data_IF_645143340425
#
_entry.id   IF_645143340425
#
_cell.length_a   1.000
_cell.length_b   1.000
_cell.length_c   1.000
_cell.angle_alpha   90.00
_cell.angle_beta   90.00
_cell.angle_gamma   90.00
#
_symmetry.space_group_name_H-M   'P 1'
#
loop_
_entity.id
_entity.type
_entity.pdbx_description
1 polymer ?
#
# COMPACT_ATOMS: atom_id res chain seq x y z
N UNK A 1 15.49 7.70 15.63
CA UNK A 1 13.60 8.19 15.61
C UNK A 1 13.77 7.19 14.10
N UNK A 2 14.17 7.56 13.22
CA UNK A 2 13.26 7.01 11.86
C UNK A 2 13.02 5.53 11.77
N UNK A 3 14.14 4.12 12.55
CA UNK A 3 13.78 2.85 12.42
C UNK A 3 12.73 2.53 13.63
N UNK A 4 12.53 3.78 14.86
CA UNK A 4 11.58 3.34 15.39
C UNK A 4 9.96 3.59 15.14
N UNK A 5 9.95 4.75 14.22
CA UNK A 5 8.49 4.70 13.90
C UNK A 5 8.37 3.99 12.41
N UNK A 6 9.12 3.63 11.90
CA UNK A 6 9.48 2.34 10.38
C UNK A 6 8.69 1.02 11.20
N UNK A 7 9.52 0.28 12.21
CA UNK A 7 9.21 -1.04 12.59
C UNK A 7 7.62 -0.67 13.13
N UNK A 8 7.48 0.18 14.36
CA UNK A 8 6.18 0.37 14.99
C UNK A 8 4.75 0.71 14.66
N UNK A 9 4.77 1.34 13.31
CA UNK A 9 3.83 1.70 11.88
C UNK A 9 3.44 1.04 11.13
N UNK A 10 4.47 0.52 10.41
CA UNK A 10 4.65 -0.59 9.26
C UNK A 10 4.94 -1.84 9.22
N UNK A 11 6.94 -1.87 9.63
CA UNK A 11 7.23 -3.30 9.31
C UNK A 11 5.97 -4.26 10.36
N UNK A 12 6.30 -4.11 11.39
CA UNK A 12 6.03 -4.97 12.55
C UNK A 12 4.25 -4.98 12.64
N UNK A 13 3.72 -4.17 12.52
CA UNK A 13 2.59 -4.61 12.08
C UNK A 13 1.89 -5.44 10.61
N UNK A 14 2.92 -5.31 10.05
CA UNK A 14 2.72 -6.48 8.62
C UNK A 14 2.96 -7.30 8.56
N UNK A 15 4.43 -7.80 9.31
CA UNK A 15 4.98 -8.84 9.53
C UNK A 15 4.44 -9.97 10.35
N UNK A 16 3.87 -9.07 11.41
CA UNK A 16 2.94 -10.10 12.34
C UNK A 16 1.33 -10.00 11.12
N UNK A 17 1.03 -9.85 11.14
CA UNK A 17 -0.40 -9.79 10.26
C UNK A 17 -0.03 -10.62 8.74
N UNK A 18 0.84 -10.65 8.62
CA UNK A 18 1.70 -11.82 7.51
C UNK A 18 1.35 -13.02 7.88
N UNK A 19 2.65 -13.29 9.20
CA UNK A 19 2.78 -14.37 10.09
C UNK A 19 1.11 -14.94 10.60
N UNK A 20 0.59 -14.14 11.23
CA UNK A 20 -0.42 -14.36 11.42
C UNK A 20 -1.57 -15.48 10.50
N UNK A 21 -2.05 -14.95 9.10
CA UNK A 21 -2.61 -15.24 8.04
C UNK A 21 -1.85 -16.50 7.43
N UNK A 22 -0.50 -16.54 7.56
CA UNK A 22 0.09 -17.87 7.44
C UNK A 22 -0.07 -19.11 8.19
N UNK A 23 -0.55 -19.00 9.52
CA UNK A 23 -0.78 -19.64 10.94
C UNK A 23 -2.30 -20.41 10.92
N UNK A 24 -2.62 -18.95 9.97
CA UNK A 24 -4.56 -19.64 10.20
C UNK A 24 -4.92 -19.85 9.37
N UNK A 25 -4.32 -19.85 8.29
CA UNK A 25 -4.49 -20.31 6.05
C UNK A 25 -4.33 -21.62 6.51
N UNK A 26 -5.54 -22.94 6.05
CA UNK A 26 -4.45 -24.13 5.94
C UNK A 26 -3.70 -24.49 4.91
N UNK A 27 -2.71 -25.05 5.27
CA UNK A 27 -1.25 -25.53 4.90
C UNK A 27 -0.42 -24.12 4.87
N UNK A 28 -0.35 -23.49 5.15
CA UNK A 28 0.60 -22.12 5.73
C UNK A 28 0.44 -21.74 4.37
N UNK A 29 -0.19 -20.94 3.25
CA UNK A 29 0.21 -20.73 2.18
C UNK A 29 0.49 -19.22 2.31
N UNK A 30 1.57 -18.43 1.99
CA UNK A 30 2.12 -17.40 1.96
C UNK A 30 1.40 -16.36 0.97
N UNK A 31 1.29 -17.09 -0.21
CA UNK A 31 0.81 -16.61 -0.92
C UNK A 31 -0.74 -15.68 -1.00
N UNK A 32 -1.82 -16.80 -0.48
CA UNK A 32 -2.81 -16.21 0.05
C UNK A 32 -2.86 -15.54 1.33
N UNK A 33 -1.61 -15.33 1.96
CA UNK A 33 -2.09 -14.88 3.19
C UNK A 33 -1.10 -13.17 3.28
N UNK A 34 -0.50 -13.12 1.85
CA UNK A 34 -0.17 -11.93 0.92
C UNK A 34 -1.01 -11.17 1.11
N UNK A 35 -2.32 -11.78 -0.18
CA UNK A 35 -3.32 -11.27 -0.43
C UNK A 35 -4.64 -10.99 0.90
N UNK A 36 -4.60 -11.94 2.39
CA UNK A 36 -5.69 -11.51 3.25
C UNK A 36 -4.79 -10.65 3.66
N UNK A 37 -3.65 -10.01 3.91
CA UNK A 37 -3.01 -8.97 4.59
C UNK A 37 -3.10 -7.79 3.76
N UNK A 38 -3.07 -7.97 2.54
CA UNK A 38 -2.87 -6.84 1.71
C UNK A 38 -4.60 -6.44 1.84
N UNK A 39 -5.52 -7.72 1.60
CA UNK A 39 -6.97 -6.94 1.84
C UNK A 39 -7.51 -6.24 3.29
N UNK A 40 -6.95 -6.59 4.32
CA UNK A 40 -7.22 -5.76 5.57
C UNK A 40 -6.12 -4.47 5.51
N UNK A 41 -5.38 -4.60 5.21
CA UNK A 41 -4.35 -3.03 4.52
C UNK A 41 -5.42 -2.07 3.46
N UNK A 42 -5.69 -2.78 2.72
CA UNK A 42 -6.49 -1.92 1.72
C UNK A 42 -8.20 -1.42 2.32
N UNK A 43 -8.59 -2.33 3.32
CA UNK A 43 -10.28 -1.90 4.32
C UNK A 43 -9.75 -1.11 5.31
N UNK A 44 -8.52 -0.91 5.74
CA UNK A 44 -8.52 0.00 6.86
C UNK A 44 -8.23 1.31 6.04
N UNK A 45 -7.24 1.73 4.68
CA UNK A 45 -7.09 2.61 3.83
C UNK A 45 -8.23 3.11 3.26
N UNK A 46 -9.33 2.32 2.96
CA UNK A 46 -10.54 2.66 2.20
C UNK A 46 -10.91 3.75 2.05
N UNK A 47 -11.36 4.82 3.92
CA UNK A 47 -11.91 6.02 3.64
C UNK A 47 -11.19 6.91 3.11
N UNK A 48 -9.70 6.51 3.59
CA UNK A 48 -8.23 7.85 2.54
C UNK A 48 -8.52 8.08 1.45
N UNK A 49 -8.40 6.17 1.17
CA UNK A 49 -8.80 6.45 -0.36
C UNK A 49 -10.07 6.89 -1.46
N UNK A 50 -11.31 6.23 -0.91
CA UNK A 50 -12.67 7.35 -1.62
C UNK A 50 -12.41 8.53 -1.51
N UNK A 51 -11.86 9.47 -0.40
CA UNK A 51 -11.20 11.06 -0.19
C UNK A 51 -10.52 11.23 -1.34
N UNK A 52 -9.34 10.55 -1.75
CA UNK A 52 -8.24 10.49 -2.52
C UNK A 52 -8.94 10.36 -4.27
N UNK A 53 -9.87 9.10 -4.50
CA UNK A 53 -10.38 9.51 -5.59
C UNK A 53 -11.42 11.20 -5.78
N UNK A 54 -12.39 10.72 -4.90
CA UNK A 54 -13.09 12.02 -4.92
C UNK A 54 -12.28 13.47 -5.46
N UNK A 55 -11.09 13.43 -4.85
CA UNK A 55 -10.37 14.44 -4.94
C UNK A 55 -9.66 14.44 -6.25
N UNK A 56 -9.56 13.42 -7.02
CA UNK A 56 -9.21 13.03 -8.00
C UNK A 56 -10.23 13.34 -9.38
N UNK A 57 -11.29 12.94 -9.29
CA UNK A 57 -12.62 13.40 -10.19
C UNK A 57 -12.35 14.96 -10.02
N UNK A 58 -12.92 15.49 -9.09
CA UNK A 58 -12.97 17.14 -9.08
C UNK A 58 -11.71 18.01 -9.62
N UNK A 59 -10.68 17.51 -9.40
CA UNK A 59 -9.60 17.87 -9.84
C UNK A 59 -9.32 17.94 -11.47
N UNK A 60 -10.25 16.66 -11.94
CA UNK A 60 -10.50 16.81 -13.31
C UNK A 60 -11.01 17.58 -14.05
N UNK A 61 -11.92 17.89 -13.39
CA UNK A 61 -13.50 18.68 -13.62
C UNK A 61 -12.61 20.75 -13.59
N UNK A 62 -12.14 20.24 -12.53
CA UNK A 62 -11.12 22.15 -12.43
C UNK A 62 -9.97 22.56 -12.92
N UNK A 63 -9.50 21.43 -13.31
CA UNK A 63 -8.39 21.70 -14.68
C UNK A 63 -8.06 22.36 -15.25
N UNK A 64 -8.86 22.72 -16.20
CA UNK A 64 -8.93 23.88 -17.15
C UNK A 64 -9.03 25.12 -16.64
N UNK A 65 -10.20 25.60 -15.62
CA UNK A 65 -9.37 26.47 -14.76
C UNK A 65 -8.62 26.56 -14.25
N UNK A 66 -7.80 25.34 -13.78
CA UNK A 66 -5.85 25.64 -13.06
C UNK A 66 -5.33 26.23 -14.22
N UNK A 67 -5.68 25.64 -15.56
CA UNK A 67 -4.66 25.88 -16.62
C UNK A 67 -4.72 27.40 -17.03
N UNK A 68 -6.15 28.22 -16.97
CA UNK A 68 -6.20 29.78 -17.01
C UNK A 68 -6.03 30.25 -16.31
N UNK A 69 -6.21 30.06 -15.04
CA UNK A 69 -5.22 30.31 -13.83
C UNK A 69 -4.11 30.90 -13.96
N UNK A 70 -2.91 29.62 -14.79
CA UNK A 70 -1.48 29.66 -14.43
C UNK A 70 -1.36 30.65 -15.61
N UNK A 71 -2.37 30.97 -17.19
CA UNK A 71 -1.57 31.87 -17.68
C UNK A 71 -1.88 33.13 -17.75
N UNK A 72 -3.16 33.44 -16.35
CA UNK A 72 -3.83 34.93 -16.28
C UNK A 72 -2.99 35.47 -15.38
N UNK A 73 -2.25 34.56 -14.40
CA UNK A 73 -1.52 35.22 -13.26
C UNK A 73 0.03 34.58 -13.39
N UNK A 74 0.89 36.15 -13.88
CA UNK A 74 2.69 36.39 -13.80
C UNK A 74 3.47 35.75 -12.48
N UNK A 75 2.52 35.74 -11.72
CA UNK A 75 3.36 36.08 -10.19
C UNK A 75 2.46 34.74 -9.43
N UNK A 76 4.11 34.02 -9.07
CA UNK A 76 4.03 32.63 -8.32
C UNK A 76 3.18 32.68 -7.17
N UNK A 77 3.26 33.33 -6.54
CA UNK A 77 2.75 33.89 -5.37
C UNK A 77 1.33 33.80 -5.48
N UNK A 78 1.23 34.27 -5.89
CA UNK A 78 -0.65 35.04 -6.64
C UNK A 78 -0.89 33.93 -6.97
N UNK A 79 -0.16 33.55 -8.28
CA UNK A 79 -1.04 32.37 -8.46
C UNK A 79 -1.07 30.98 -7.57
N UNK A 80 -0.25 30.60 -6.56
CA UNK A 80 -0.19 29.30 -5.62
C UNK A 80 -1.64 30.02 -5.06
N UNK A 81 -2.02 31.40 -4.50
CA UNK A 81 -2.39 31.74 -3.49
C UNK A 81 -4.32 31.41 -4.24
N UNK A 82 -4.36 31.82 -5.59
CA UNK A 82 -5.95 31.48 -6.68
C UNK A 82 -6.04 29.97 -6.81
N UNK A 83 -5.00 29.39 -6.95
CA UNK A 83 -5.31 28.09 -6.69
C UNK A 83 -5.77 27.09 -5.56
N UNK A 84 -5.30 27.64 -4.27
CA UNK A 84 -5.41 27.04 -3.30
C UNK A 84 -7.39 27.74 -2.77
N UNK A 85 -7.19 28.81 -2.97
CA UNK A 85 -8.86 29.07 -3.13
C UNK A 85 -9.91 28.28 -4.14
N UNK A 86 -9.38 28.38 -5.17
CA UNK A 86 -9.99 27.18 -6.78
C UNK A 86 -10.07 25.86 -5.65
N UNK A 87 -9.24 25.41 -5.40
CA UNK A 87 -9.47 24.08 -4.29
C UNK A 87 -10.25 23.95 -3.01
N UNK A 88 -10.28 25.22 -2.72
CA UNK A 88 -11.14 25.59 -1.15
C UNK A 88 -12.88 26.04 -2.04
N UNK A 89 -13.14 26.78 -3.07
CA UNK A 89 -14.03 26.62 -3.95
C UNK A 89 -14.85 25.34 -4.24
N UNK A 90 -13.94 24.19 -4.71
CA UNK A 90 -14.19 23.18 -4.87
C UNK A 90 -14.54 21.98 -4.18
N UNK A 91 -14.42 22.38 -3.06
CA UNK A 91 -14.39 21.32 -1.71
C UNK A 91 -13.40 20.32 -1.26
N UNK A 92 -12.31 20.45 -2.02
CA UNK A 92 -11.31 19.52 -2.11
C UNK A 92 -9.79 19.98 -1.42
N UNK A 93 -9.33 19.02 -0.82
CA UNK A 93 -8.18 18.92 -0.61
C UNK A 93 -7.11 17.95 -1.14
N UNK A 94 -6.50 18.49 -2.35
CA UNK A 94 -5.27 18.19 -3.14
C UNK A 94 -4.33 17.34 -2.29
N UNK A 95 -3.85 17.54 -1.19
CA UNK A 95 -3.27 16.64 -0.19
C UNK A 95 -3.57 15.24 -0.07
N UNK A 96 -4.77 15.15 -0.20
CA UNK A 96 -5.33 13.48 0.50
C UNK A 96 -5.10 12.56 -0.70
N UNK A 97 -4.91 12.70 -1.95
CA UNK A 97 -4.32 12.02 -2.61
C UNK A 97 -2.71 11.76 -2.77
N UNK A 98 -1.85 12.94 -2.17
CA UNK A 98 -0.50 12.80 -2.36
C UNK A 98 -0.17 12.29 -0.67
N UNK A 99 -1.17 12.09 0.52
CA UNK A 99 -0.94 11.44 1.91
C UNK A 99 -1.45 10.07 1.18
N UNK A 100 -1.67 9.70 0.65
CA UNK A 100 -2.47 8.16 -0.24
C UNK A 100 -1.23 7.77 -0.87
N UNK A 101 -0.44 8.12 -1.18
CA UNK A 101 0.78 7.89 -2.20
C UNK A 101 1.88 7.48 -1.11
N UNK A 102 2.04 8.49 -0.53
CA UNK A 102 3.33 8.51 0.49
C UNK A 102 2.73 7.60 2.05
N UNK A 103 1.46 6.86 2.18
CA UNK A 103 1.23 5.49 3.28
C UNK A 103 1.20 4.85 2.04
N UNK A 104 0.89 4.95 1.04
CA UNK A 104 1.07 3.18 0.21
C UNK A 104 2.29 2.79 0.01
N UNK A 105 3.69 3.30 -0.42
CA UNK A 105 4.51 3.31 -0.46
C UNK A 105 5.71 2.56 0.50
N UNK A 106 5.59 2.96 1.60
CA UNK A 106 6.18 2.52 2.90
C UNK A 106 5.61 0.93 3.48
N UNK A 107 3.98 1.15 2.91
CA UNK A 107 3.29 -0.46 3.00
C UNK A 107 3.64 -1.51 2.11
N UNK A 108 3.99 -0.95 0.88
CA UNK A 108 3.88 -1.81 0.07
C UNK A 108 5.69 -2.63 0.60
N UNK A 109 6.71 -1.77 0.67
CA UNK A 109 8.28 -1.57 1.22
C UNK A 109 8.09 -2.87 2.29
N UNK A 110 7.02 -2.22 3.37
CA UNK A 110 7.40 -3.31 4.67
C UNK A 110 6.96 -4.69 4.47
N UNK A 111 5.60 -4.86 3.28
CA UNK A 111 4.86 -6.37 3.17
C UNK A 111 6.14 -6.96 1.86
N UNK A 112 6.86 -6.22 0.92
CA UNK A 112 7.92 -6.76 0.24
C UNK A 112 9.26 -7.33 1.32
N UNK A 113 9.48 -6.40 2.28
CA UNK A 113 10.37 -6.91 2.81
C UNK A 113 10.07 -7.94 4.09
N UNK A 114 8.69 -7.80 4.54
CA UNK A 114 8.27 -9.41 5.30
C UNK A 114 8.53 -10.28 4.94
N UNK A 115 8.28 -10.75 3.14
CA UNK A 115 8.47 -12.07 2.26
C UNK A 115 10.24 -11.94 2.29
N UNK A 116 10.28 -10.67 1.36
CA UNK A 116 11.87 -11.64 1.25
C UNK A 116 13.00 -11.30 2.58
N UNK A 117 12.59 -10.86 3.65
CA UNK A 117 14.13 -10.44 4.30
C UNK A 117 13.52 -10.88 5.50
N UNK A 118 12.43 -10.87 5.95
CA UNK A 118 11.51 -11.69 7.64
C UNK A 118 12.03 -10.79 8.85
N UNK A 119 12.54 -9.31 8.45
CA UNK A 119 13.49 -8.60 9.51
C UNK A 119 14.38 -9.85 9.58
N UNK A 120 15.32 -10.10 8.80
CA UNK A 120 16.63 -10.80 8.72
C UNK A 120 16.77 -12.11 8.48
N UNK A 121 15.55 -12.89 8.45
CA UNK A 121 15.01 -14.45 8.06
C UNK A 121 14.22 -14.19 7.18
N UNK A 122 14.73 -14.74 6.13
CA UNK A 122 13.21 -14.61 5.35
C UNK A 122 12.54 -15.90 4.94
N UNK A 123 11.37 -16.07 4.03
CA UNK A 123 10.49 -17.17 4.71
C UNK A 123 11.35 -17.85 3.55
N UNK A 124 11.20 -19.49 3.95
CA UNK A 124 9.64 -20.25 5.00
C UNK A 124 10.54 -19.51 6.65
N UNK A 125 11.72 -19.31 6.60
CA UNK A 125 11.77 -19.11 8.05
C UNK A 125 11.29 -17.82 8.88
N UNK A 126 10.71 -17.89 10.03
CA UNK A 126 10.31 -16.78 10.91
C UNK A 126 10.84 -16.13 12.10
N UNK A 127 11.47 -14.80 11.94
CA UNK A 127 11.79 -14.32 13.01
C UNK A 127 10.74 -14.03 14.04
N UNK A 128 11.46 -15.15 14.76
CA UNK A 128 10.40 -15.37 16.29
C UNK A 128 10.14 -14.05 17.04
N UNK A 129 11.60 -13.18 17.42
CA UNK A 129 11.71 -12.00 17.73
C UNK A 129 10.81 -10.75 17.41
N UNK A 130 10.56 -10.64 16.52
CA UNK A 130 9.45 -9.64 15.91
C UNK A 130 8.08 -10.17 16.27
N UNK A 131 7.85 -11.33 16.74
CA UNK A 131 6.24 -11.68 16.70
C UNK A 131 5.76 -11.16 17.94
N UNK A 132 4.55 -10.58 17.79
CA UNK A 132 3.96 -10.23 18.73
C UNK A 132 3.28 -11.25 19.96
N UNK A 133 3.08 -11.13 21.21
CA UNK A 133 3.04 -12.37 21.74
C UNK A 133 1.60 -12.95 21.60
N UNK A 134 0.24 -12.68 20.49
CA UNK A 134 -0.63 -13.61 20.46
C UNK A 134 -0.63 -13.67 19.18
N UNK A 135 0.99 -14.01 18.51
CA UNK A 135 1.08 -14.24 17.09
C UNK A 135 1.84 -15.56 17.35
N UNK A 136 0.68 -16.70 17.04
CA UNK A 136 2.29 -18.06 16.99
C UNK A 136 3.01 -18.17 15.73
N UNK A 137 3.88 -18.94 16.39
CA UNK A 137 4.75 -19.10 15.37
C UNK A 137 4.29 -20.59 14.43
N UNK A 138 3.45 -20.11 13.35
CA UNK A 138 3.62 -21.32 12.44
C UNK A 138 4.29 -22.56 12.13
N UNK A 139 3.46 -23.89 12.58
CA UNK A 139 4.49 -25.24 12.35
C UNK A 139 4.21 -25.35 10.61
N UNK A 140 3.79 -25.04 9.68
CA UNK A 140 3.82 -25.89 8.43
C UNK A 140 3.93 -23.87 7.52
N UNK A 141 4.58 -23.77 6.80
CA UNK A 141 4.80 -22.46 5.80
C UNK A 141 5.04 -22.79 4.17
N UNK A 142 3.78 -22.75 3.31
CA UNK A 142 4.26 -22.79 1.53
C UNK A 142 4.27 -21.61 1.09
N UNK A 143 5.43 -21.97 0.48
CA UNK A 143 5.74 -21.12 -0.98
C UNK A 143 4.70 -21.21 -2.05
N UNK A 144 4.38 -22.28 -2.07
CA UNK A 144 3.60 -22.83 -3.35
C UNK A 144 1.49 -22.26 -2.91
N UNK A 145 1.60 -21.25 -3.69
CA UNK A 145 0.33 -20.70 -3.93
C UNK A 145 -0.83 -21.10 -4.69
N UNK A 146 -1.81 -21.58 -3.57
CA UNK A 146 -2.98 -22.36 -4.38
C UNK A 146 -2.37 -23.60 -4.48
N UNK A 147 -1.11 -24.20 -4.72
CA UNK A 147 -0.39 -25.99 -4.50
C UNK A 147 -0.14 -26.03 -5.94
N UNK A 148 -0.09 -25.14 -6.88
CA UNK A 148 0.08 -25.41 -8.35
C UNK A 148 1.67 -23.58 -8.53
N UNK A 149 1.66 -22.71 -7.88
CA UNK A 149 2.19 -21.41 -8.09
C UNK A 149 3.69 -21.26 -7.01
N UNK A 150 4.73 -21.56 -7.39
CA UNK A 150 5.80 -21.28 -6.52
C UNK A 150 6.00 -19.72 -6.81
N UNK A 151 5.97 -19.03 -5.45
CA UNK A 151 6.18 -17.54 -5.25
C UNK A 151 7.56 -17.14 -5.49
N UNK A 152 8.36 -17.80 -5.15
CA UNK A 152 9.44 -17.85 -5.18
C UNK A 152 9.98 -17.43 -6.31
N UNK A 153 9.23 -18.34 -7.75
CA UNK A 153 9.96 -18.16 -8.80
C UNK A 153 9.38 -17.00 -9.94
N UNK A 154 10.13 -17.17 -10.99
CA UNK A 154 9.45 -16.20 -12.07
C UNK A 154 8.36 -16.77 -12.36
N UNK A 155 7.18 -15.84 -12.65
CA UNK A 155 6.02 -16.14 -13.23
C UNK A 155 5.60 -15.10 -14.73
N UNK A 156 5.60 -15.56 -15.69
CA UNK A 156 5.29 -15.04 -16.61
C UNK A 156 3.46 -14.68 -16.87
N UNK A 157 2.57 -15.49 -16.30
CA UNK A 157 1.40 -15.31 -16.34
C UNK A 157 1.22 -14.37 -15.35
N UNK A 158 1.38 -14.60 -13.84
CA UNK A 158 0.86 -13.75 -12.45
C UNK A 158 1.85 -12.21 -13.42
N UNK A 159 2.75 -12.23 -13.66
CA UNK A 159 3.48 -10.97 -14.10
C UNK A 159 2.56 -9.85 -15.46
N UNK A 160 1.99 -10.94 -16.09
CA UNK A 160 1.30 -10.36 -17.48
C UNK A 160 -0.46 -9.96 -16.63
N UNK A 161 -0.73 -10.79 -15.81
CA UNK A 161 -1.86 -10.33 -14.99
C UNK A 161 -1.64 -9.36 -14.57
N UNK A 162 -0.85 -8.70 -13.77
CA UNK A 162 -0.39 -7.67 -12.78
C UNK A 162 -0.72 -6.51 -13.57
N UNK A 163 0.45 -6.51 -14.73
CA UNK A 163 0.45 -5.51 -15.79
C UNK A 163 -0.96 -5.31 -16.59
N UNK A 164 -1.64 -6.21 -16.59
CA UNK A 164 -3.16 -5.85 -17.16
C UNK A 164 -4.13 -4.83 -16.33
N UNK A 165 -3.91 -5.56 -14.71
CA UNK A 165 -4.39 -5.26 -13.90
C UNK A 165 -4.10 -3.69 -13.63
N UNK A 166 -2.75 -3.30 -14.11
CA UNK A 166 -2.60 -2.06 -13.76
C UNK A 166 -3.07 -1.35 -14.57
N UNK A 167 -3.27 -1.67 -15.82
CA UNK A 167 -3.74 -0.83 -17.24
C UNK A 167 -5.03 -0.54 -17.04
N UNK A 168 -5.83 -1.43 -16.64
CA UNK A 168 -7.50 -0.79 -16.56
C UNK A 168 -7.74 -0.37 -15.59
N UNK A 169 -6.67 0.23 -14.51
CA UNK A 169 -7.12 1.07 -13.41
C UNK A 169 -6.71 2.11 -13.40
#
# INVERSE_FOLDING_TARGET
>A
MSGFIWHTFFFDPIYNGLVYFIDTIPGGDVGLSIIAITLVVKTILLPLSIKATKTQVVMREIEPKLKELKEKIPDRQEQAKAMMELYKEAGINPFASILLMFLQIPILIALYLSVSKGGGVPLPAINVDLLYAFVPNPDTISMVFLGFQDITARSLPIALIAGVAQFTN
#
